data_IF_888701629757
#
_entry.id   IF_888701629757
#
_cell.length_a   1.000
_cell.length_b   1.000
_cell.length_c   1.000
_cell.angle_alpha   90.00
_cell.angle_beta   90.00
_cell.angle_gamma   90.00
#
_symmetry.space_group_name_H-M   'P 1'
#
loop_
_entity.id
_entity.type
_entity.pdbx_description
1 polymer ?
#
# COMPACT_ATOMS: atom_id res chain seq x y z
N UNK A 1 -36.42 -29.22 -37.83
CA UNK A 1 -35.00 -28.79 -37.28
C UNK A 1 -35.37 -28.73 -35.76
N UNK A 2 -34.33 -28.52 -34.79
CA UNK A 2 -34.52 -29.54 -33.26
C UNK A 2 -34.25 -27.79 -32.90
N UNK A 3 -35.06 -27.78 -31.41
CA UNK A 3 -34.56 -28.40 -29.80
C UNK A 3 -35.48 -27.62 -28.66
N UNK A 4 -35.60 -28.40 -28.03
CA UNK A 4 -35.78 -28.49 -26.44
C UNK A 4 -36.57 -29.49 -25.86
N UNK A 5 -36.10 -30.37 -24.91
CA UNK A 5 -36.48 -29.90 -23.43
C UNK A 5 -35.66 -30.88 -22.41
N UNK A 6 -35.29 -30.29 -21.55
CA UNK A 6 -34.68 -30.83 -20.22
C UNK A 6 -34.90 -32.42 -20.08
N UNK A 7 -33.99 -33.38 -19.11
CA UNK A 7 -34.41 -33.81 -18.26
C UNK A 7 -32.65 -35.17 -17.68
N UNK A 8 -32.57 -34.59 -16.34
CA UNK A 8 -32.46 -35.67 -15.58
C UNK A 8 -31.63 -36.75 -15.47
N UNK A 9 -30.79 -36.96 -14.14
CA UNK A 9 -30.10 -37.88 -13.61
C UNK A 9 -30.52 -39.35 -13.65
N UNK A 10 -29.57 -40.36 -13.69
CA UNK A 10 -29.48 -41.28 -13.95
C UNK A 10 -28.54 -42.25 -12.90
N UNK A 11 -28.76 -43.08 -11.86
CA UNK A 11 -28.01 -43.19 -10.70
C UNK A 11 -28.01 -44.76 -10.62
N UNK A 12 -26.59 -46.10 -11.41
CA UNK A 12 -26.69 -47.25 -12.25
C UNK A 12 -25.59 -47.58 -12.22
N UNK A 13 -24.16 -47.50 -11.56
CA UNK A 13 -23.37 -48.22 -12.05
C UNK A 13 -22.70 -49.02 -10.95
N UNK A 14 -23.23 -49.51 -10.27
CA UNK A 14 -22.15 -50.45 -9.21
C UNK A 14 -22.09 -51.64 -9.62
N UNK A 15 -21.25 -52.29 -9.95
CA UNK A 15 -20.15 -52.86 -8.98
C UNK A 15 -19.48 -54.15 -9.67
N UNK A 16 -17.99 -53.84 -9.43
CA UNK A 16 -17.33 -54.83 -9.11
C UNK A 16 -16.02 -54.97 -8.77
N UNK A 17 -15.38 -55.72 -7.30
CA UNK A 17 -16.02 -56.93 -7.11
C UNK A 17 -14.93 -57.28 -5.47
N UNK A 18 -15.46 -57.08 -4.77
CA UNK A 18 -14.86 -57.76 -3.44
C UNK A 18 -13.67 -58.52 -3.08
N UNK A 19 -13.21 -58.32 -1.69
CA UNK A 19 -12.25 -59.27 -1.15
C UNK A 19 -12.23 -58.71 0.58
N UNK A 20 -12.76 -59.26 1.53
CA UNK A 20 -12.53 -58.97 3.24
C UNK A 20 -11.54 -59.38 3.39
N UNK A 21 -10.97 -59.30 4.98
CA UNK A 21 -10.54 -58.78 5.90
C UNK A 21 -9.64 -59.06 6.85
N UNK A 22 -8.32 -58.59 6.88
CA UNK A 22 -7.29 -58.53 8.24
C UNK A 22 -6.64 -57.60 8.85
N UNK A 23 -6.70 -56.89 10.02
CA UNK A 23 -6.37 -56.32 11.22
C UNK A 23 -5.12 -56.30 11.22
N UNK A 24 -4.45 -55.09 10.90
CA UNK A 24 -3.13 -54.89 11.73
C UNK A 24 -3.05 -53.35 12.17
N UNK A 25 -2.77 -53.12 13.45
CA UNK A 25 -2.88 -52.00 14.62
C UNK A 25 -1.75 -50.82 14.08
N UNK A 26 -2.87 -49.63 14.65
CA UNK A 26 -1.80 -48.39 14.21
C UNK A 26 -0.79 -48.16 15.37
N UNK A 27 0.63 -48.02 15.06
CA UNK A 27 1.08 -47.46 16.37
C UNK A 27 1.18 -46.12 16.62
N UNK A 28 1.44 -45.62 17.83
CA UNK A 28 1.40 -44.29 17.61
C UNK A 28 2.75 -42.94 18.22
N UNK A 29 3.83 -43.96 17.47
CA UNK A 29 5.02 -43.36 17.16
C UNK A 29 5.35 -42.36 16.01
N UNK A 30 4.80 -41.01 16.61
CA UNK A 30 5.55 -39.94 15.41
C UNK A 30 6.71 -39.73 14.69
N UNK A 31 6.91 -39.34 13.62
CA UNK A 31 6.89 -37.70 13.28
C UNK A 31 5.66 -37.22 11.89
N UNK A 32 4.54 -36.47 12.61
CA UNK A 32 3.89 -35.75 11.09
C UNK A 32 5.35 -34.47 11.53
N UNK A 33 5.76 -34.39 10.23
CA UNK A 33 6.37 -32.96 9.68
C UNK A 33 5.69 -32.41 9.46
N UNK A 34 5.20 -31.39 9.88
CA UNK A 34 4.78 -30.16 9.46
C UNK A 34 5.52 -28.70 9.12
N UNK A 35 6.07 -28.25 7.88
CA UNK A 35 6.71 -27.67 7.78
C UNK A 35 6.08 -26.39 9.14
N UNK A 36 6.75 -26.06 9.82
CA UNK A 36 6.59 -24.90 11.06
C UNK A 36 6.66 -23.62 9.85
N UNK A 37 5.64 -22.76 9.86
CA UNK A 37 6.10 -21.38 9.37
C UNK A 37 6.67 -20.39 10.01
N UNK A 38 7.36 -20.40 10.00
CA UNK A 38 8.17 -19.06 10.62
C UNK A 38 7.59 -17.75 10.61
N UNK A 39 7.01 -17.54 11.84
CA UNK A 39 6.68 -16.27 12.36
C UNK A 39 8.13 -15.32 12.16
N UNK A 40 8.51 -14.75 10.93
CA UNK A 40 9.04 -13.79 10.79
C UNK A 40 7.86 -12.42 11.61
N UNK A 41 9.07 -11.96 12.65
CA UNK A 41 8.70 -10.95 13.36
C UNK A 41 7.78 -9.72 12.65
N UNK A 42 6.80 -9.38 12.34
CA UNK A 42 5.57 -8.53 11.60
C UNK A 42 5.98 -7.00 12.56
N UNK A 43 6.73 -6.75 13.79
CA UNK A 43 6.90 -5.84 14.44
C UNK A 43 7.18 -4.96 14.35
N UNK A 44 8.11 -4.94 13.00
CA UNK A 44 8.64 -3.33 12.28
C UNK A 44 8.16 -3.11 10.54
N UNK A 45 7.54 -2.52 10.67
CA UNK A 45 7.77 -1.57 8.93
C UNK A 45 7.83 -0.77 8.68
N UNK A 46 8.90 -0.75 7.58
CA UNK A 46 10.15 0.45 7.14
C UNK A 46 9.31 1.06 6.14
N UNK A 47 9.29 2.11 6.08
CA UNK A 47 8.44 3.60 5.06
C UNK A 47 9.66 3.90 4.16
N UNK A 48 9.46 3.67 2.95
CA UNK A 48 10.35 4.27 1.96
C UNK A 48 9.82 5.40 1.29
N UNK A 49 10.94 6.27 0.54
CA UNK A 49 10.33 7.59 0.14
C UNK A 49 9.95 6.94 -1.29
N UNK A 50 9.10 7.75 -1.63
CA UNK A 50 8.36 7.37 -2.97
C UNK A 50 8.96 7.92 -4.06
N UNK A 51 9.38 9.08 -3.97
CA UNK A 51 9.81 10.16 -4.70
C UNK A 51 10.71 10.26 -4.57
N UNK A 52 12.10 11.17 -5.45
CA UNK A 52 13.20 11.67 -5.12
C UNK A 52 12.40 12.90 -4.45
N UNK A 53 13.48 13.53 -3.52
CA UNK A 53 13.26 15.18 -3.20
C UNK A 53 14.35 15.37 -2.37
N UNK A 54 13.76 16.49 -1.37
CA UNK A 54 14.40 16.81 -0.24
C UNK A 54 13.11 16.89 0.49
N UNK A 55 13.73 16.13 1.69
CA UNK A 55 12.48 16.06 3.18
C UNK A 55 12.63 17.33 3.75
N UNK A 56 11.26 17.40 3.71
CA UNK A 56 10.87 19.13 4.75
C UNK A 56 10.24 18.50 6.05
N UNK A 57 10.39 19.83 6.67
CA UNK A 57 9.63 19.28 8.22
C UNK A 57 7.54 19.35 7.71
N UNK A 58 6.72 19.02 8.34
CA UNK A 58 5.80 18.85 8.59
C UNK A 58 5.04 19.99 9.06
N UNK A 59 5.74 20.78 9.50
CA UNK A 59 5.41 21.97 10.84
C UNK A 59 5.38 23.32 9.53
N UNK A 60 5.97 23.32 8.42
CA UNK A 60 6.78 23.97 8.05
C UNK A 60 5.05 24.24 6.57
N UNK A 61 4.34 22.97 6.65
CA UNK A 61 3.13 22.87 6.01
C UNK A 61 1.81 23.70 6.00
N UNK A 62 1.20 24.47 5.26
CA UNK A 62 0.44 25.10 5.40
C UNK A 62 -0.97 24.99 5.69
N UNK A 63 -1.41 23.69 5.65
CA UNK A 63 -2.43 22.56 5.98
C UNK A 63 -1.81 22.44 7.61
N UNK A 64 -2.84 22.60 8.62
CA UNK A 64 -2.60 22.64 10.33
C UNK A 64 -2.97 20.95 10.26
N UNK A 65 -3.79 20.27 9.62
CA UNK A 65 -3.73 19.18 9.66
C UNK A 65 -2.76 17.97 9.79
N UNK A 66 -1.87 18.95 8.54
CA UNK A 66 -0.43 17.89 8.26
C UNK A 66 0.53 18.55 9.66
N UNK A 67 0.40 19.92 9.64
CA UNK A 67 1.94 20.95 10.44
C UNK A 67 1.48 20.55 11.97
N UNK A 68 0.23 20.24 12.87
CA UNK A 68 -0.30 19.74 13.46
C UNK A 68 0.04 18.39 14.25
N UNK A 69 -0.08 17.55 12.76
CA UNK A 69 0.59 15.99 13.40
C UNK A 69 -0.85 15.25 13.69
N UNK A 70 -2.21 15.94 12.93
CA UNK A 70 -3.54 15.54 13.40
C UNK A 70 -3.61 14.50 12.92
N UNK A 71 -3.89 14.17 11.68
CA UNK A 71 -3.89 13.04 10.70
C UNK A 71 -2.93 11.74 10.89
N UNK A 72 -1.45 12.51 11.54
CA UNK A 72 -0.86 11.25 11.10
C UNK A 72 0.85 11.90 11.97
N UNK A 73 1.93 11.35 11.95
CA UNK A 73 3.35 11.33 11.47
C UNK A 73 3.93 10.89 11.06
N UNK A 74 5.41 11.54 10.85
CA UNK A 74 6.05 11.09 9.19
C UNK A 74 7.22 11.93 9.04
N UNK A 75 7.19 12.44 7.91
CA UNK A 75 7.92 13.29 6.98
C UNK A 75 6.83 13.63 5.39
N UNK A 76 7.72 15.27 5.87
CA UNK A 76 7.26 15.70 4.42
C UNK A 76 8.20 15.79 3.30
N UNK A 77 8.12 15.74 1.66
CA UNK A 77 9.17 15.35 0.72
C UNK A 77 8.70 16.94 0.14
N UNK A 78 9.67 17.90 -0.37
CA UNK A 78 9.66 18.45 -1.66
C UNK A 78 9.92 17.92 -2.87
N UNK A 79 9.33 17.09 -3.85
CA UNK A 79 9.91 16.17 -4.91
C UNK A 79 10.43 17.13 -6.23
N UNK A 80 11.69 16.22 -6.30
CA UNK A 80 12.26 16.69 -7.78
C UNK A 80 11.62 16.57 -9.32
N UNK A 81 11.37 15.58 -8.92
CA UNK A 81 9.89 14.63 -10.04
C UNK A 81 8.65 14.36 -9.60
N UNK A 82 7.95 14.35 -10.76
CA UNK A 82 6.27 14.22 -10.69
C UNK A 82 6.37 12.53 -10.27
N UNK A 83 6.96 11.88 -10.17
CA UNK A 83 6.56 10.50 -10.38
C UNK A 83 6.91 9.51 -8.94
N UNK A 84 5.53 9.31 -8.34
CA UNK A 84 5.73 8.65 -7.14
C UNK A 84 5.58 7.05 -7.26
N UNK A 85 5.82 6.61 -6.58
CA UNK A 85 6.09 4.64 -6.23
C UNK A 85 5.29 4.42 -4.84
N UNK A 86 5.07 3.60 -4.78
CA UNK A 86 4.76 2.73 -3.26
C UNK A 86 6.18 3.03 -2.45
N UNK A 87 5.78 2.95 -1.13
CA UNK A 87 6.63 3.77 -0.07
C UNK A 87 6.41 2.52 0.51
N UNK A 88 6.22 1.32 0.09
CA UNK A 88 5.76 0.30 1.20
C UNK A 88 5.56 -1.29 0.60
N UNK A 89 5.70 -2.31 0.45
CA UNK A 89 5.23 -3.69 0.31
C UNK A 89 3.98 -3.67 0.65
N UNK A 90 3.11 -3.81 -0.06
CA UNK A 90 1.59 -3.90 1.08
C UNK A 90 0.17 -4.15 -0.18
N UNK A 91 -0.84 -3.54 0.41
CA UNK A 91 -1.98 -3.48 -0.20
C UNK A 91 -2.25 -2.08 -0.62
N UNK A 92 -2.73 -1.12 -1.61
CA UNK A 92 -3.41 -0.24 -1.81
C UNK A 92 -4.62 -0.21 -1.54
N UNK A 93 -4.86 0.41 -0.28
CA UNK A 93 -6.35 0.30 0.18
C UNK A 93 -7.04 0.80 -0.90
N UNK A 94 -6.96 2.38 -0.85
CA UNK A 94 -7.39 3.92 -0.67
C UNK A 94 -6.75 4.37 -2.25
N UNK A 95 -7.17 4.77 -3.41
CA UNK A 95 -6.77 6.16 -4.19
C UNK A 95 -7.80 6.86 -4.25
N UNK A 96 -8.07 7.80 -3.76
CA UNK A 96 -9.10 8.94 -4.51
C UNK A 96 -8.62 9.21 -5.83
N UNK A 97 -9.92 8.75 -6.40
CA UNK A 97 -10.48 9.42 -7.69
C UNK A 97 -9.61 10.56 -8.40
N UNK A 98 -9.43 11.87 -7.56
CA UNK A 98 -8.31 13.27 -8.20
C UNK A 98 -7.12 12.59 -8.22
N UNK A 99 -6.67 11.46 -7.76
CA UNK A 99 -5.24 11.08 -7.47
C UNK A 99 -4.45 11.76 -7.16
N UNK A 100 -4.61 12.99 -5.61
CA UNK A 100 -3.66 12.97 -4.78
C UNK A 100 -3.29 12.53 -3.69
N UNK A 101 -4.24 11.51 -3.05
CA UNK A 101 -3.66 11.30 -2.08
C UNK A 101 -4.23 9.42 -1.82
N UNK A 102 -2.96 8.35 -1.41
CA UNK A 102 -2.87 7.12 -1.30
C UNK A 102 -3.07 6.59 0.06
N UNK A 103 -3.20 5.82 0.57
CA UNK A 103 -3.50 4.84 1.85
C UNK A 103 -2.89 3.37 1.48
N UNK A 104 -1.91 3.16 2.39
CA UNK A 104 -1.54 1.70 2.15
C UNK A 104 -2.17 0.88 3.30
N UNK A 105 -1.88 -0.35 3.38
CA UNK A 105 -1.96 -1.19 4.35
C UNK A 105 -0.76 -2.18 4.29
N UNK A 106 -0.02 -2.49 5.43
CA UNK A 106 1.07 -3.31 5.55
C UNK A 106 0.33 -3.86 6.58
N UNK A 107 -0.07 -5.04 7.00
CA UNK A 107 0.06 -5.57 7.66
C UNK A 107 -0.88 -5.13 9.09
N UNK A 108 -1.56 -3.95 9.10
CA UNK A 108 -2.69 -3.93 9.75
C UNK A 108 -1.86 -2.16 9.91
N UNK A 109 -0.63 -1.85 9.85
CA UNK A 109 -0.15 -0.11 9.81
C UNK A 109 -0.50 0.14 8.32
N UNK A 110 -1.10 1.25 8.44
CA UNK A 110 -1.59 2.19 7.82
C UNK A 110 -0.76 3.77 7.48
N UNK A 111 -0.40 3.78 5.93
CA UNK A 111 0.44 4.80 5.29
C UNK A 111 -0.13 4.93 4.56
N UNK A 112 0.31 6.61 4.71
CA UNK A 112 -0.30 7.64 3.60
C UNK A 112 0.17 8.45 2.90
N UNK A 113 0.45 8.28 1.63
CA UNK A 113 0.75 9.52 0.44
C UNK A 113 0.05 10.18 0.18
N UNK A 114 0.13 11.95 0.64
CA UNK A 114 -0.80 13.00 0.04
C UNK A 114 0.47 13.44 -0.60
N UNK A 115 -0.22 14.02 -1.67
CA UNK A 115 0.68 14.95 -3.33
C UNK A 115 0.34 16.02 -3.13
N UNK A 116 1.41 16.91 -2.51
CA UNK A 116 1.14 18.61 -2.08
C UNK A 116 0.21 19.06 -1.51
N UNK A 117 -0.62 20.21 -1.00
CA UNK A 117 -1.50 20.66 0.07
C UNK A 117 -2.50 21.51 -1.31
N UNK A 118 -3.99 21.02 -0.95
CA UNK A 118 -5.32 20.97 -1.45
C UNK A 118 -5.06 20.86 -2.87
N UNK A 119 -4.47 20.15 -3.56
CA UNK A 119 -4.36 19.79 -4.71
C UNK A 119 -5.77 18.84 -5.17
N UNK A 120 -6.52 18.34 -4.42
CA UNK A 120 -8.03 17.59 -4.68
C UNK A 120 -8.50 18.49 -5.62
N UNK A 121 -8.24 19.59 -5.35
CA UNK A 121 -8.84 20.52 -6.73
C UNK A 121 -8.47 20.62 -8.40
N UNK A 122 -7.37 19.96 -7.74
CA UNK A 122 -6.69 19.56 -9.39
C UNK A 122 -7.28 18.12 -10.43
N UNK A 123 -7.96 18.28 -11.16
CA UNK A 123 -8.86 17.64 -11.89
C UNK A 123 -7.28 16.25 -12.33
N UNK A 124 -7.81 14.83 -11.83
CA UNK A 124 -7.27 14.11 -12.66
C UNK A 124 -7.87 14.10 -14.02
N UNK A 125 -6.78 14.09 -15.24
CA UNK A 125 -7.30 13.88 -16.45
C UNK A 125 -6.51 12.25 -16.90
N UNK A 126 -7.11 11.15 -16.59
CA UNK A 126 -6.75 9.63 -16.41
C UNK A 126 -7.01 9.07 -18.18
N UNK A 127 -7.55 10.26 -19.31
CA UNK A 127 -8.16 10.10 -20.28
C UNK A 127 -6.97 10.24 -21.32
N UNK A 128 -5.96 11.17 -21.27
CA UNK A 128 -5.20 11.40 -22.28
C UNK A 128 -3.91 11.53 -21.95
N UNK A 129 -2.91 10.68 -22.47
CA UNK A 129 -1.94 10.24 -21.91
C UNK A 129 -0.65 11.24 -22.86
N UNK A 130 -1.10 12.01 -23.52
CA UNK A 130 -0.43 13.27 -24.06
C UNK A 130 -0.66 14.53 -23.39
N UNK A 131 -1.58 14.50 -22.69
CA UNK A 131 -1.57 16.36 -21.41
C UNK A 131 -2.13 15.81 -20.24
N UNK A 132 -1.24 15.46 -19.42
CA UNK A 132 -1.27 15.41 -17.76
C UNK A 132 -1.87 16.61 -17.31
N UNK A 133 -2.48 17.25 -16.61
CA UNK A 133 -3.13 18.07 -16.30
C UNK A 133 -2.69 18.12 -15.11
N UNK A 134 -3.64 17.12 -14.12
CA UNK A 134 -2.81 17.24 -13.07
C UNK A 134 -2.20 15.83 -12.66
N UNK A 135 -3.02 14.93 -12.15
CA UNK A 135 -2.25 13.68 -12.04
C UNK A 135 -2.81 12.42 -13.20
N UNK A 136 -2.03 11.30 -13.32
CA UNK A 136 -2.22 9.90 -14.23
C UNK A 136 -2.06 9.26 -12.90
N UNK A 137 -2.84 8.52 -12.85
CA UNK A 137 -2.86 6.67 -11.78
C UNK A 137 -2.67 5.97 -12.63
N UNK A 138 -1.40 5.26 -11.94
CA UNK A 138 -1.19 3.84 -12.37
C UNK A 138 -1.61 2.95 -11.79
N UNK A 139 -1.89 2.72 -10.48
CA UNK A 139 -2.18 1.95 -8.96
C UNK A 139 -3.69 2.73 -8.99
N UNK A 140 -4.59 1.50 -8.53
CA UNK A 140 -5.93 1.66 -8.12
C UNK A 140 -6.24 0.66 -6.57
N UNK A 141 -7.48 0.92 -6.09
CA UNK A 141 -7.37 0.57 -4.54
C UNK A 141 -7.58 -0.97 -5.30
N UNK A 142 -6.74 -1.58 -3.97
CA UNK A 142 -7.35 -2.99 -4.00
C UNK A 142 -5.71 -3.83 -4.24
N UNK A 143 -4.77 -3.26 -5.55
CA UNK A 143 -3.84 -3.52 -5.76
C UNK A 143 -2.97 -4.12 -4.79
N UNK A 144 -2.25 -5.01 -5.10
CA UNK A 144 -0.91 -5.46 -4.26
C UNK A 144 0.12 -4.26 -5.24
N UNK A 145 0.56 -3.76 -4.31
CA UNK A 145 2.22 -2.76 -4.68
C UNK A 145 3.70 -3.25 -3.95
N UNK A 146 5.00 -2.89 -4.69
CA UNK A 146 5.99 -3.00 -4.15
C UNK A 146 6.87 -1.81 -4.26
N UNK A 147 7.53 -1.71 -2.88
CA UNK A 147 8.21 -0.10 -2.90
C UNK A 147 9.58 -0.29 -4.12
N UNK A 148 9.70 0.73 -4.80
CA UNK A 148 10.22 0.99 -6.00
C UNK A 148 9.79 0.64 -6.88
N UNK A 149 9.26 -0.47 -7.19
CA UNK A 149 8.57 -1.08 -8.19
C UNK A 149 7.45 -0.66 -8.96
N UNK A 150 6.33 -0.35 -8.07
CA UNK A 150 5.14 -0.08 -8.45
C UNK A 150 5.22 1.28 -8.49
N UNK A 151 4.95 1.98 -9.63
CA UNK A 151 4.40 3.70 -9.82
C UNK A 151 3.06 3.54 -9.51
N UNK A 152 2.44 4.38 -8.44
CA UNK A 152 1.90 4.79 -8.28
C UNK A 152 0.98 6.17 -8.95
N UNK A 153 1.60 7.06 -8.76
CA UNK A 153 0.85 7.90 -10.21
C UNK A 153 2.47 8.76 -10.17
N UNK A 154 1.41 9.67 -11.64
CA UNK A 154 2.61 10.69 -12.16
C UNK A 154 1.60 11.88 -11.71
N UNK A 155 2.14 13.23 -11.08
CA UNK A 155 2.01 14.34 -10.77
C UNK A 155 2.63 15.40 -11.42
N UNK A 156 1.73 16.50 -12.25
CA UNK A 156 2.23 17.67 -12.47
C UNK A 156 2.33 18.66 -11.42
N UNK A 157 3.77 18.46 -10.98
CA UNK A 157 4.34 19.71 -9.77
C UNK A 157 4.38 20.81 -10.51
N UNK A 158 4.38 21.53 -12.35
CA UNK A 158 4.34 23.02 -12.88
C UNK A 158 3.07 23.17 -12.40
N UNK A 159 2.01 22.20 -12.79
CA UNK A 159 0.56 22.80 -12.77
C UNK A 159 0.34 23.08 -11.31
N UNK A 160 0.62 22.19 -10.40
CA UNK A 160 0.59 22.76 -9.00
C UNK A 160 1.18 23.95 -8.71
N UNK A 161 2.42 23.86 -9.03
CA UNK A 161 3.02 25.46 -8.52
C UNK A 161 2.46 26.89 -9.56
N UNK A 162 1.87 26.25 -10.38
CA UNK A 162 1.06 27.19 -11.36
C UNK A 162 -0.21 27.90 -10.70
N UNK A 163 -0.59 27.10 -9.67
CA UNK A 163 -1.80 26.84 -9.08
C UNK A 163 -1.33 27.72 -8.08
N UNK A 164 -0.27 28.13 -7.65
CA UNK A 164 0.52 28.78 -6.10
C UNK A 164 -0.01 27.84 -5.20
N UNK A 165 -0.15 25.92 -5.48
CA UNK A 165 -0.08 25.53 -4.41
C UNK A 165 1.17 24.58 -4.10
N UNK A 166 1.17 24.34 -2.51
CA UNK A 166 2.53 23.47 -2.22
C UNK A 166 2.65 22.24 -3.09
N UNK A 167 3.95 22.39 -3.46
CA UNK A 167 4.20 20.44 -3.81
C UNK A 167 5.21 19.57 -2.63
N UNK A 168 4.63 19.94 -1.39
CA UNK A 168 5.43 19.43 -0.37
C UNK A 168 4.96 18.46 -0.56
N UNK A 169 5.22 17.05 -0.31
CA UNK A 169 4.49 15.97 -0.31
C UNK A 169 4.05 14.95 0.99
N UNK A 170 3.11 15.01 2.01
CA UNK A 170 3.46 14.22 3.49
C UNK A 170 3.35 12.70 2.98
N UNK A 171 4.05 11.87 3.80
CA UNK A 171 4.23 10.98 3.97
C UNK A 171 4.05 10.25 5.47
N UNK A 172 3.25 9.89 5.84
CA UNK A 172 2.77 9.47 7.29
C UNK A 172 2.04 8.08 7.07
N UNK A 173 1.97 8.19 8.63
CA UNK A 173 1.89 6.87 9.27
C UNK A 173 0.72 7.32 9.98
N UNK A 174 -0.55 7.22 9.83
CA UNK A 174 -2.08 7.62 10.35
C UNK A 174 -2.10 7.33 11.78
N UNK A 175 -2.78 8.09 12.65
CA UNK A 175 -2.77 8.23 13.73
C UNK A 175 -3.46 6.95 14.45
N UNK A 176 -4.35 6.16 13.67
CA UNK A 176 -4.99 4.91 13.84
C UNK A 176 -3.37 4.08 13.82
N UNK A 177 -2.58 4.30 13.27
CA UNK A 177 -1.26 2.91 12.96
C UNK A 177 -0.43 3.71 14.49
N UNK A 178 -0.40 4.91 14.58
CA UNK A 178 0.54 5.23 15.89
C UNK A 178 -0.25 4.96 17.12
N UNK A 179 -1.50 4.63 17.44
CA UNK A 179 -1.99 4.20 19.01
C UNK A 179 -1.41 2.61 19.07
N UNK A 180 -1.07 2.09 18.35
CA UNK A 180 -0.17 0.43 18.14
C UNK A 180 1.06 0.39 17.74
N UNK A 181 1.82 1.06 16.85
CA UNK A 181 3.24 1.47 16.44
C UNK A 181 3.78 2.79 16.94
N UNK A 182 5.19 2.46 17.29
CA UNK A 182 6.23 3.28 17.66
C UNK A 182 6.80 3.86 16.74
N UNK A 183 6.78 5.62 15.85
CA UNK A 183 7.33 5.69 14.74
C UNK A 183 8.87 6.57 14.68
N UNK A 184 9.70 5.99 14.25
CA UNK A 184 11.36 6.23 14.14
C UNK A 184 11.49 7.00 13.12
N UNK A 185 11.56 8.14 13.28
CA UNK A 185 12.52 8.92 11.65
C UNK A 185 13.26 8.67 11.55
N UNK A 186 14.00 8.44 10.37
CA UNK A 186 15.61 8.21 10.16
C UNK A 186 16.15 9.42 9.25
N UNK A 187 15.03 9.76 9.00
CA UNK A 187 16.05 11.60 7.78
C UNK A 187 15.77 12.76 9.19
N UNK A 188 16.32 13.66 8.68
CA UNK A 188 15.85 15.16 9.07
C UNK A 188 15.69 15.96 7.60
N UNK A 189 14.61 17.33 8.10
CA UNK A 189 14.80 18.17 7.69
C UNK A 189 15.62 18.73 6.42
N UNK A 190 16.10 19.32 5.19
CA UNK A 190 17.21 19.50 4.28
C UNK A 190 17.80 17.89 3.95
N UNK A 191 17.64 16.56 4.20
CA UNK A 191 17.94 15.70 3.85
C UNK A 191 17.71 15.58 2.12
N UNK A 192 18.41 15.29 1.09
CA UNK A 192 18.52 14.73 0.19
C UNK A 192 17.88 13.12 0.20
N UNK A 193 16.70 12.53 -0.71
CA UNK A 193 16.48 11.26 -0.95
C UNK A 193 15.36 10.42 -2.04
N UNK A 194 16.06 9.62 -2.18
CA UNK A 194 16.06 8.95 -3.67
C UNK A 194 14.72 8.10 -3.40
N UNK A 195 14.11 7.89 -4.40
CA UNK A 195 13.10 6.44 -4.40
C UNK A 195 13.42 4.89 -4.37
N UNK A 196 12.48 5.33 -2.83
CA UNK A 196 13.14 3.83 -1.57
C UNK A 196 14.23 3.95 -1.06
N UNK A 197 14.75 5.00 -0.51
CA UNK A 197 15.33 5.52 0.48
C UNK A 197 15.06 5.26 1.83
N UNK A 198 15.04 4.74 2.55
CA UNK A 198 14.11 4.46 4.41
C UNK A 198 14.00 6.02 4.83
N UNK A 199 12.29 6.29 4.90
CA UNK A 199 12.21 7.74 5.96
C UNK A 199 12.00 7.35 7.22
N UNK A 200 11.35 6.36 7.65
CA UNK A 200 10.45 5.89 9.13
C UNK A 200 10.95 4.84 9.18
N UNK A 201 10.75 4.12 10.50
CA UNK A 201 10.54 2.54 11.03
C UNK A 201 8.95 2.69 11.86
N UNK A 202 8.31 1.94 11.59
CA UNK A 202 7.18 1.66 12.61
C UNK A 202 7.13 0.84 13.62
N UNK A 203 7.75 0.54 14.79
CA UNK A 203 8.11 -0.77 15.75
C UNK A 203 6.72 -1.13 16.23
N UNK A 204 6.26 -2.40 16.48
CA UNK A 204 4.60 -2.52 17.20
C UNK A 204 4.73 -2.67 18.52
N UNK A 205 4.16 -1.46 19.04
CA UNK A 205 3.76 -1.53 20.48
C UNK A 205 4.04 -2.91 21.23
N UNK A 206 4.81 -3.41 22.27
CA UNK A 206 4.29 -4.74 23.24
C UNK A 206 3.00 -4.43 23.93
N UNK A 207 1.92 -5.04 23.85
CA UNK A 207 0.96 -4.49 24.90
C UNK A 207 1.12 -5.51 25.81
#
# INVERSE_FOLDING_TARGET
MQKMINKDYDSSAIEKVIGDPATKEIDPSMPKATPEVDHKLYDVVDVYSPVKGTVTDLADLPDPSFAGKIMGDGVSIEPEDGMFYSPVDGKLELAYNTGHAYFFDVNGAKILIHIGIDTVSLNSNNSDSNNLVGFKMFAKSGDNVSFKKSPVVQANLEMIKKKELSTNSPILALKETLANYDLKVVVKPGDKVNVGDLLFKLTKKNK
#
